data_IF_918520809840
#
_entry.id   IF_918520809840
#
_cell.length_a   1.000
_cell.length_b   1.000
_cell.length_c   1.000
_cell.angle_alpha   90.00
_cell.angle_beta   90.00
_cell.angle_gamma   90.00
#
_symmetry.space_group_name_H-M   'P 1'
#
loop_
_entity.id
_entity.type
_entity.pdbx_description
1 polymer ?
#
# COMPACT_ATOMS: atom_id res chain seq x y z
N UNK A 1 15.08 0.14 -3.77
CA UNK A 1 14.81 0.78 -2.25
C UNK A 1 13.82 -0.84 -1.95
N UNK A 2 14.43 -1.19 -0.96
CA UNK A 2 13.20 -2.38 0.05
C UNK A 2 12.66 -1.99 0.78
N UNK A 3 11.38 -2.30 0.93
CA UNK A 3 10.66 -1.83 2.46
C UNK A 3 9.47 -3.40 2.78
N UNK A 4 9.36 -3.31 3.66
CA UNK A 4 8.79 -4.42 4.33
C UNK A 4 7.59 -4.49 5.78
N UNK A 5 6.26 -3.84 4.85
CA UNK A 5 5.32 -3.61 5.08
C UNK A 5 4.99 -4.64 5.87
N UNK A 6 4.64 -4.53 7.36
CA UNK A 6 4.19 -5.21 8.21
C UNK A 6 2.01 -5.64 8.06
N UNK A 7 1.59 -6.45 8.45
CA UNK A 7 0.35 -6.44 8.69
C UNK A 7 -0.09 -5.85 10.13
N UNK A 8 -1.57 -5.91 10.75
CA UNK A 8 -2.14 -5.58 11.57
C UNK A 8 -3.83 -6.73 11.99
N UNK A 9 -3.65 -7.06 13.39
CA UNK A 9 -4.85 -8.01 13.97
C UNK A 9 -5.56 -6.91 14.45
N UNK A 10 -6.96 -7.22 14.34
CA UNK A 10 -7.81 -6.40 15.19
C UNK A 10 -7.89 -6.47 16.51
N UNK A 11 -8.39 -6.39 17.74
CA UNK A 11 -8.09 -6.97 18.89
C UNK A 11 -9.76 -6.22 19.30
N UNK A 12 -10.85 -7.16 19.44
CA UNK A 12 -12.28 -6.88 19.74
C UNK A 12 -12.40 -5.81 18.30
N UNK A 13 -13.71 -6.44 17.92
CA UNK A 13 -13.76 -5.65 16.53
C UNK A 13 -15.54 -5.43 16.88
N UNK A 14 -15.91 -4.05 16.84
CA UNK A 14 -17.43 -3.63 16.99
C UNK A 14 -17.37 -2.49 15.84
N UNK A 15 -18.40 -2.71 15.37
CA UNK A 15 -19.01 -1.93 14.35
C UNK A 15 -20.01 -1.02 14.84
N UNK A 16 -20.04 0.30 14.83
CA UNK A 16 -20.48 1.13 15.64
C UNK A 16 -21.92 1.60 14.80
N UNK A 17 -21.58 2.00 13.66
CA UNK A 17 -22.77 2.72 12.35
C UNK A 17 -22.17 2.05 11.16
N UNK A 18 -23.11 2.16 10.46
CA UNK A 18 -22.51 2.62 8.45
C UNK A 18 -22.82 4.08 8.08
N UNK A 19 -22.10 4.33 7.63
CA UNK A 19 -21.57 5.75 7.11
C UNK A 19 -22.26 5.94 5.21
N UNK A 20 -22.80 6.78 5.03
CA UNK A 20 -23.36 7.67 3.96
C UNK A 20 -22.34 7.08 3.03
N UNK A 21 -20.81 6.82 2.83
CA UNK A 21 -20.17 6.85 2.14
C UNK A 21 -19.70 5.04 1.90
N UNK A 22 -20.79 4.54 2.47
CA UNK A 22 -20.62 2.79 2.54
C UNK A 22 -19.54 2.24 3.31
N UNK A 23 -18.50 3.01 4.02
CA UNK A 23 -17.78 2.42 5.23
C UNK A 23 -18.66 2.53 6.15
N UNK A 24 -17.98 1.62 7.69
CA UNK A 24 -18.48 1.56 8.90
C UNK A 24 -17.65 2.53 9.79
N UNK A 25 -18.24 3.23 11.02
CA UNK A 25 -17.49 3.26 11.98
C UNK A 25 -16.49 2.21 12.82
N UNK A 26 -15.83 2.05 13.18
CA UNK A 26 -15.26 0.63 14.05
C UNK A 26 -14.47 1.29 15.05
N UNK A 27 -15.00 0.43 16.30
CA UNK A 27 -14.22 0.75 17.68
C UNK A 27 -13.67 -0.70 17.33
N UNK A 28 -12.28 -0.63 17.53
CA UNK A 28 -11.24 -1.54 17.39
C UNK A 28 -10.07 -1.08 17.96
N UNK A 29 -8.89 -1.99 18.65
CA UNK A 29 -7.53 -1.82 18.81
C UNK A 29 -6.99 -2.93 17.58
N UNK A 30 -6.26 -2.09 16.75
CA UNK A 30 -5.22 -2.32 16.30
C UNK A 30 -3.71 -2.71 16.81
N UNK A 31 -3.08 -4.31 16.42
CA UNK A 31 -2.04 -4.25 16.99
C UNK A 31 -1.04 -4.85 16.02
N UNK A 32 0.05 -4.43 15.91
CA UNK A 32 0.64 -4.68 14.46
C UNK A 32 1.40 -6.65 14.93
N UNK A 33 1.45 -6.76 14.12
CA UNK A 33 1.74 -8.16 13.62
C UNK A 33 3.48 -8.42 13.65
N UNK A 34 4.27 -8.32 14.47
CA UNK A 34 6.04 -8.59 14.23
C UNK A 34 5.99 -10.18 13.45
N UNK A 35 7.49 -9.79 12.20
CA UNK A 35 7.44 -10.98 11.85
C UNK A 35 6.90 -11.84 10.64
N UNK A 36 5.72 -10.93 10.44
CA UNK A 36 4.87 -11.19 9.33
C UNK A 36 4.43 -9.74 8.78
N UNK A 37 5.37 -9.82 7.41
CA UNK A 37 5.36 -8.53 6.30
C UNK A 37 5.40 -9.32 5.11
N UNK A 38 5.17 -8.52 4.07
CA UNK A 38 5.55 -8.64 2.67
C UNK A 38 6.50 -7.82 2.13
N UNK A 39 7.30 -7.82 1.12
CA UNK A 39 8.44 -7.35 0.71
C UNK A 39 8.03 -6.05 -0.47
N UNK A 40 8.15 -5.23 -0.06
CA UNK A 40 7.95 -4.28 -1.79
C UNK A 40 9.29 -3.19 -2.23
N UNK A 41 9.79 -4.01 -3.19
CA UNK A 41 10.87 -3.38 -3.82
C UNK A 41 10.24 -2.86 -4.93
N UNK A 42 11.18 -1.22 -5.15
CA UNK A 42 10.91 0.54 -6.17
C UNK A 42 12.33 0.91 -6.42
N UNK A 43 12.74 0.60 -8.30
CA UNK A 43 13.63 0.89 -7.99
C UNK A 43 12.82 1.63 -9.78
N UNK A 44 13.35 2.78 -10.12
CA UNK A 44 13.54 4.26 -11.21
C UNK A 44 12.99 3.18 -12.41
N UNK A 45 12.79 3.41 -13.44
CA UNK A 45 12.20 2.81 -14.52
C UNK A 45 12.96 4.08 -15.67
N UNK A 46 13.54 3.78 -16.99
CA UNK A 46 13.65 4.23 -17.85
C UNK A 46 12.07 4.72 -18.62
N UNK A 47 11.12 3.79 -18.58
CA UNK A 47 9.86 3.51 -19.01
C UNK A 47 9.00 4.55 -18.20
N UNK A 48 7.75 5.22 -19.51
CA UNK A 48 6.98 5.74 -18.48
C UNK A 48 5.65 4.90 -17.65
N UNK A 49 5.42 5.43 -16.92
CA UNK A 49 4.63 4.67 -15.76
C UNK A 49 5.31 3.43 -14.97
N UNK A 50 4.24 2.63 -14.51
CA UNK A 50 4.27 1.58 -13.40
C UNK A 50 4.68 0.06 -14.44
N UNK A 51 5.99 -0.45 -13.95
CA UNK A 51 6.08 -2.07 -14.67
C UNK A 51 5.72 -2.79 -13.20
N UNK A 52 4.47 -3.65 -12.71
CA UNK A 52 4.29 -3.92 -11.74
C UNK A 52 4.59 -5.85 -12.10
N UNK A 53 5.27 -6.47 -10.71
CA UNK A 53 5.29 -7.96 -11.27
C UNK A 53 5.19 -8.17 -9.49
N UNK A 54 4.73 -9.94 -9.21
CA UNK A 54 4.51 -9.95 -7.92
C UNK A 54 5.01 -11.59 -7.77
N UNK A 55 5.71 -12.03 -6.59
CA UNK A 55 5.99 -13.64 -6.46
C UNK A 55 5.52 -13.55 -5.20
N UNK A 56 5.46 -15.06 -4.16
CA UNK A 56 4.77 -15.60 -3.43
C UNK A 56 3.46 -16.01 -3.05
N UNK A 57 2.57 -15.50 -2.70
CA UNK A 57 1.12 -15.82 -2.39
C UNK A 57 0.75 -15.01 -3.41
N UNK A 58 -0.38 -15.77 -4.08
CA UNK A 58 -1.17 -15.26 -4.83
C UNK A 58 -2.00 -13.62 -4.89
N UNK A 59 -1.02 -12.73 -6.38
CA UNK A 59 -2.01 -11.76 -6.03
C UNK A 59 -3.42 -11.43 -7.13
N UNK A 60 -4.76 -11.88 -6.85
CA UNK A 60 -5.50 -12.26 -7.44
C UNK A 60 -6.11 -10.26 -8.25
N UNK A 61 -6.87 -10.64 -9.56
CA UNK A 61 -7.27 -9.52 -10.34
C UNK A 61 -6.56 -8.62 -11.16
N UNK A 62 -7.27 -7.65 -11.94
CA UNK A 62 -5.76 -7.01 -12.84
C UNK A 62 -5.15 -6.01 -12.04
N UNK A 63 -3.99 -5.95 -12.79
CA UNK A 63 -2.55 -5.15 -12.05
C UNK A 63 -2.90 -4.08 -12.01
N UNK A 64 -4.19 -2.94 -12.86
CA UNK A 64 -4.60 -2.22 -12.81
C UNK A 64 -4.85 -1.71 -11.13
N UNK A 65 -5.85 -2.49 -10.88
CA UNK A 65 -6.69 -2.69 -9.42
C UNK A 65 -5.56 -2.78 -8.37
N UNK A 66 -4.11 -3.47 -8.68
CA UNK A 66 -3.68 -3.68 -7.25
C UNK A 66 -3.23 -2.28 -6.66
N UNK A 67 -3.33 -2.21 -5.06
CA UNK A 67 -3.12 -1.21 -4.11
C UNK A 67 -1.39 -0.41 -5.09
N UNK A 68 -1.01 -1.10 -4.78
CA UNK A 68 0.89 -0.31 -5.04
C UNK A 68 0.55 0.54 -6.35
N UNK A 69 0.02 -0.22 -7.84
CA UNK A 69 -0.14 0.49 -8.93
C UNK A 69 -1.06 1.67 -8.44
N UNK A 70 -2.23 1.69 -7.86
CA UNK A 70 -3.10 2.34 -7.58
C UNK A 70 -2.27 3.78 -6.62
N UNK A 71 -1.73 3.18 -6.10
CA UNK A 71 -0.41 4.37 -5.33
C UNK A 71 0.21 5.49 -6.15
N UNK A 72 1.05 4.03 -6.97
CA UNK A 72 1.63 5.13 -8.00
C UNK A 72 0.98 5.54 -8.44
N UNK A 73 0.17 5.34 -8.85
CA UNK A 73 -0.60 6.39 -10.18
C UNK A 73 -1.76 8.02 -9.22
N UNK A 74 -1.81 7.76 -8.31
CA UNK A 74 -2.06 8.80 -7.06
C UNK A 74 -1.43 9.94 -7.03
N UNK A 75 0.36 9.32 -6.87
CA UNK A 75 1.56 10.01 -6.21
C UNK A 75 1.93 10.83 -8.07
N UNK A 76 1.66 9.80 -9.29
CA UNK A 76 2.16 10.50 -10.29
C UNK A 76 1.03 11.66 -10.39
N UNK A 77 0.00 11.71 -10.27
CA UNK A 77 -1.62 12.53 -11.06
C UNK A 77 -1.07 13.65 -10.05
N UNK A 78 -0.47 13.98 -8.79
CA UNK A 78 0.24 14.87 -7.99
C UNK A 78 1.44 15.90 -8.18
N UNK A 79 2.32 14.66 -8.88
CA UNK A 79 3.63 15.01 -8.61
C UNK A 79 4.39 14.56 -10.04
N UNK A 80 5.36 15.11 -10.71
CA UNK A 80 5.84 14.96 -11.42
C UNK A 80 7.55 13.66 -11.79
N UNK A 81 6.43 12.38 -11.33
CA UNK A 81 7.43 11.55 -11.40
C UNK A 81 7.54 10.78 -12.28
N UNK A 82 8.98 10.06 -12.59
CA UNK A 82 8.67 9.27 -13.85
C UNK A 82 8.96 7.78 -13.67
N UNK A 83 8.66 6.99 -14.89
CA UNK A 83 8.45 5.69 -14.49
C UNK A 83 9.11 4.78 -13.10
N UNK A 84 8.57 3.69 -12.42
CA UNK A 84 9.33 2.62 -11.82
C UNK A 84 8.62 1.32 -12.13
N UNK A 85 9.73 0.53 -11.22
CA UNK A 85 9.33 -0.82 -11.77
C UNK A 85 9.12 -1.35 -9.89
N UNK A 86 7.81 -2.10 -9.71
CA UNK A 86 7.59 -2.23 -8.22
C UNK A 86 7.29 -3.74 -8.19
N UNK A 87 8.24 -4.50 -7.55
CA UNK A 87 7.96 -5.84 -7.05
C UNK A 87 7.43 -6.13 -5.93
N UNK A 88 6.33 -6.98 -5.49
CA UNK A 88 5.58 -7.18 -4.62
C UNK A 88 5.87 -8.66 -4.38
N UNK A 89 6.74 -9.21 -3.28
CA UNK A 89 6.53 -10.45 -2.69
C UNK A 89 5.90 -10.64 -1.28
N UNK A 90 4.83 -11.19 -1.79
CA UNK A 90 3.43 -11.81 -0.85
C UNK A 90 3.88 -12.83 -0.33
N UNK A 91 3.27 -12.14 1.30
CA UNK A 91 3.42 -13.37 2.59
C UNK A 91 2.17 -12.90 3.49
N UNK A 92 1.41 -11.58 3.61
CA UNK A 92 0.41 -11.74 4.32
C UNK A 92 -0.70 -12.13 3.87
N UNK A 93 -1.44 -13.13 3.65
CA UNK A 93 -2.73 -13.24 2.80
C UNK A 93 -4.06 -11.81 2.25
N UNK A 94 -3.75 -12.28 1.54
CA UNK A 94 -5.21 -11.10 1.07
C UNK A 94 -6.32 -11.26 1.11
N UNK A 95 -7.10 -10.37 1.56
CA UNK A 95 -8.58 -10.55 1.95
C UNK A 95 -8.98 -11.00 3.34
N UNK A 96 -7.85 -11.37 4.37
CA UNK A 96 -7.98 -11.46 5.59
C UNK A 96 -8.49 -11.10 6.85
N UNK A 97 -8.69 -9.88 5.90
CA UNK A 97 -8.54 -8.58 7.69
C UNK A 97 -7.15 -8.23 7.80
N UNK A 98 -6.15 -8.62 7.72
CA UNK A 98 -4.75 -8.62 8.27
C UNK A 98 -4.31 -7.24 7.54
N UNK A 99 -4.76 -6.28 6.81
CA UNK A 99 -4.43 -4.61 6.54
C UNK A 99 -2.90 -4.83 5.19
N UNK A 100 -2.37 -6.02 4.60
CA UNK A 100 -1.28 -6.13 3.97
C UNK A 100 -1.50 -5.25 2.79
N UNK A 101 -2.65 -5.57 1.72
CA UNK A 101 -2.44 -4.78 0.73
C UNK A 101 -2.49 -3.19 1.32
N UNK A 102 -3.19 -2.61 2.14
CA UNK A 102 -2.72 -1.29 2.54
C UNK A 102 -1.48 -0.89 2.61
N UNK A 103 -0.69 -1.69 3.49
CA UNK A 103 0.30 -1.47 4.10
C UNK A 103 1.61 -1.27 2.83
N UNK A 104 1.38 -2.52 2.13
CA UNK A 104 1.55 -2.45 0.54
C UNK A 104 1.78 -0.75 0.13
N UNK A 105 0.64 -0.34 -0.45
CA UNK A 105 0.48 0.58 -0.64
C UNK A 105 0.96 1.66 -0.42
N UNK A 106 0.92 1.82 1.37
CA UNK A 106 1.42 3.06 1.86
C UNK A 106 2.77 2.64 1.82
N UNK A 107 3.42 1.89 1.92
CA UNK A 107 5.05 2.13 1.66
C UNK A 107 5.54 2.24 0.24
N UNK A 108 4.63 2.10 -0.84
CA UNK A 108 4.59 2.46 -2.17
C UNK A 108 4.98 4.32 -1.99
N UNK A 109 4.06 4.69 -1.46
CA UNK A 109 4.02 6.08 -1.67
C UNK A 109 4.78 6.76 -1.01
N UNK A 110 5.64 5.84 0.47
CA UNK A 110 6.38 6.56 0.84
C UNK A 110 7.87 6.20 0.14
N UNK A 111 7.90 5.25 -0.43
CA UNK A 111 8.95 5.04 -1.15
C UNK A 111 8.95 6.09 -2.71
N UNK A 112 8.58 6.48 -2.74
CA UNK A 112 7.87 7.64 -3.98
C UNK A 112 8.47 8.88 -3.69
N UNK A 113 8.12 8.85 -2.30
CA UNK A 113 8.82 10.13 -1.81
C UNK A 113 9.89 10.07 -1.44
N UNK A 114 11.07 8.97 -0.80
CA UNK A 114 12.42 9.05 -0.43
C UNK A 114 12.86 8.86 -2.15
N UNK A 115 12.59 8.07 -3.58
CA UNK A 115 12.83 7.87 -4.50
C UNK A 115 13.33 9.25 -5.02
N UNK A 116 12.10 10.11 -5.33
CA UNK A 116 11.92 11.39 -6.34
C UNK A 116 12.47 12.27 -4.90
N UNK A 117 12.53 12.13 -3.73
CA UNK A 117 12.74 13.48 -2.93
C UNK A 117 11.45 14.25 -3.13
N UNK A 118 10.43 13.69 -2.78
CA UNK A 118 9.30 14.68 -2.74
C UNK A 118 8.74 15.67 -1.39
N UNK A 119 9.93 14.60 -0.19
CA UNK A 119 9.28 15.43 0.86
C UNK A 119 8.23 15.70 1.71
N UNK A 120 7.46 14.63 1.45
CA UNK A 120 5.63 14.38 1.44
C UNK A 120 5.74 14.17 3.06
N UNK A 121 4.57 15.53 3.55
CA UNK A 121 4.50 15.15 5.07
C UNK A 121 3.49 14.15 5.16
N UNK A 122 3.55 13.51 6.44
CA UNK A 122 2.83 12.63 7.22
C UNK A 122 1.43 12.60 6.20
N UNK A 123 0.64 13.72 6.58
CA UNK A 123 -0.91 14.47 6.68
C UNK A 123 -0.83 13.93 4.64
N UNK A 124 0.02 14.47 4.17
CA UNK A 124 0.21 14.45 2.68
C UNK A 124 -0.28 13.25 2.08
N UNK A 125 1.20 12.04 2.80
CA UNK A 125 0.89 10.56 2.09
C UNK A 125 -0.86 9.82 2.36
N UNK A 126 -1.36 10.59 4.03
CA UNK A 126 -2.37 9.66 4.35
C UNK A 126 -3.65 10.25 3.42
N UNK A 127 -3.60 11.95 2.91
CA UNK A 127 -4.56 11.86 2.21
C UNK A 127 -4.32 11.50 0.75
N UNK A 128 -2.76 10.76 0.30
CA UNK A 128 -2.77 10.02 -0.88
C UNK A 128 -3.38 8.79 -1.00
N UNK A 129 -3.20 8.24 0.43
CA UNK A 129 -3.74 6.86 0.75
C UNK A 129 -5.20 6.33 0.67
N UNK A 130 -5.70 7.73 0.77
CA UNK A 130 -7.03 7.40 1.37
C UNK A 130 -7.91 7.02 0.03
#
# INVERSE_FOLDING_TARGET
MIFFPGCKINIGLHVVSKRADGYHDLETLMFPVRGLCDAVEIIRSRTTGVEFTSSGLPVGGPVQKNLCVRAYEQVRRAYPISGVKIHLHKRVPMGAGLGGGSADAACVIRGLSQLFGLRLSISTMEALAA
#
